data_IF_923021555208
#
_entry.id   IF_923021555208
#
_cell.length_a   1.000
_cell.length_b   1.000
_cell.length_c   1.000
_cell.angle_alpha   90.00
_cell.angle_beta   90.00
_cell.angle_gamma   90.00
#
_symmetry.space_group_name_H-M   'P 1'
#
loop_
_entity.id
_entity.type
_entity.pdbx_description
1 polymer ?
#
# COMPACT_ATOMS: atom_id res chain seq x y z
N UNK A 1 8.44 9.53 9.97
CA UNK A 1 8.98 9.61 11.55
C UNK A 1 10.51 9.32 11.61
N UNK A 2 10.19 7.88 11.59
CA UNK A 2 11.41 7.13 11.82
C UNK A 2 12.94 7.42 11.30
N UNK A 3 13.28 8.19 10.11
CA UNK A 3 14.54 9.00 9.71
C UNK A 3 14.60 9.45 10.32
N UNK A 4 13.46 10.92 10.82
CA UNK A 4 14.16 11.97 12.01
C UNK A 4 14.58 11.67 13.60
N UNK A 5 13.78 10.26 13.73
CA UNK A 5 14.14 9.82 14.84
C UNK A 5 15.61 9.08 15.11
N UNK A 6 16.46 8.98 14.19
CA UNK A 6 17.54 8.33 13.92
C UNK A 6 18.79 10.04 14.51
N UNK A 7 18.20 11.26 14.48
CA UNK A 7 19.20 12.27 14.71
C UNK A 7 18.96 12.53 16.10
N UNK A 8 20.23 12.30 16.91
CA UNK A 8 20.25 12.75 18.40
C UNK A 8 19.20 13.77 18.98
N UNK A 9 19.45 14.86 18.30
CA UNK A 9 18.75 16.18 18.40
C UNK A 9 17.05 16.00 18.41
N UNK A 10 16.74 15.30 17.58
CA UNK A 10 15.38 14.95 17.34
C UNK A 10 15.15 13.64 18.70
N UNK A 11 15.60 12.94 18.72
CA UNK A 11 15.17 11.84 20.06
C UNK A 11 15.56 12.30 21.28
N UNK A 12 16.79 13.22 21.24
CA UNK A 12 16.60 13.77 22.80
C UNK A 12 15.16 14.30 23.16
N UNK A 13 15.18 15.67 22.07
CA UNK A 13 13.72 16.37 22.06
C UNK A 13 12.62 15.37 22.56
N UNK A 14 12.25 14.48 21.85
CA UNK A 14 11.74 13.56 22.17
C UNK A 14 11.08 13.01 23.45
N UNK A 15 12.33 12.62 23.87
CA UNK A 15 12.88 12.18 25.20
C UNK A 15 12.19 13.20 26.31
N UNK A 16 12.58 14.09 26.13
CA UNK A 16 12.27 15.52 27.13
C UNK A 16 10.76 15.99 26.87
N UNK A 17 10.07 15.79 26.20
CA UNK A 17 8.67 16.04 25.81
C UNK A 17 7.80 14.74 27.00
N UNK A 18 7.94 13.92 26.46
CA UNK A 18 8.02 12.58 27.08
C UNK A 18 7.94 12.46 28.50
N UNK A 19 8.88 12.97 29.69
CA UNK A 19 9.50 13.33 30.33
C UNK A 19 8.81 13.76 30.78
N UNK A 20 7.92 15.10 30.69
CA UNK A 20 7.16 16.28 31.14
C UNK A 20 6.40 15.80 31.20
N UNK A 21 5.17 16.37 32.24
CA UNK A 21 4.08 15.78 32.63
C UNK A 21 2.72 16.39 31.30
N UNK A 22 2.85 17.15 30.42
CA UNK A 22 2.38 17.53 29.73
C UNK A 22 1.61 16.05 28.65
N UNK A 23 2.70 15.46 28.37
CA UNK A 23 3.08 14.20 27.36
C UNK A 23 2.21 13.47 28.22
N UNK A 24 1.81 13.32 29.30
CA UNK A 24 1.64 12.32 30.14
C UNK A 24 2.21 10.78 29.86
N UNK A 25 3.53 10.49 29.89
CA UNK A 25 4.39 9.79 28.98
C UNK A 25 4.05 8.67 27.63
N UNK A 26 3.02 9.86 26.96
CA UNK A 26 2.75 9.49 25.16
C UNK A 26 3.59 9.67 24.60
N UNK A 27 4.47 9.35 23.58
CA UNK A 27 5.12 9.67 22.43
C UNK A 27 4.36 10.70 21.43
N UNK A 28 5.16 10.91 20.49
CA UNK A 28 4.58 11.92 19.65
C UNK A 28 3.85 11.06 18.96
N UNK A 29 4.15 9.89 18.56
CA UNK A 29 2.86 9.20 17.34
C UNK A 29 1.80 8.79 18.48
N UNK A 30 1.58 8.85 19.54
CA UNK A 30 0.30 8.68 19.99
C UNK A 30 -0.73 9.98 19.57
N UNK A 31 0.18 11.47 19.76
CA UNK A 31 -0.50 12.34 19.44
C UNK A 31 -1.20 12.50 17.76
N UNK A 32 -0.26 12.36 17.04
CA UNK A 32 -0.16 12.29 15.16
C UNK A 32 -1.31 11.14 15.14
N UNK A 33 -1.78 9.93 16.03
CA UNK A 33 -2.50 9.19 15.63
C UNK A 33 -3.72 9.50 16.10
N UNK A 34 -3.73 10.41 17.01
CA UNK A 34 -5.60 10.61 18.11
C UNK A 34 -6.68 10.79 16.53
N UNK A 35 -6.52 11.92 15.41
CA UNK A 35 -7.56 11.76 14.89
C UNK A 35 -7.71 10.76 14.50
N UNK A 36 -7.29 9.56 13.72
CA UNK A 36 -7.18 8.56 13.08
C UNK A 36 -8.10 7.60 13.90
N UNK A 37 -7.20 7.15 15.30
CA UNK A 37 -8.01 6.34 16.42
C UNK A 37 -9.67 7.60 16.93
N UNK A 38 -9.58 8.32 17.02
CA UNK A 38 -11.20 9.21 17.39
C UNK A 38 -12.14 8.67 16.42
N UNK A 39 -11.57 9.30 15.34
CA UNK A 39 -12.73 9.11 14.47
C UNK A 39 -13.27 7.30 14.24
N UNK A 40 -12.45 6.38 14.53
CA UNK A 40 -13.18 5.08 14.38
C UNK A 40 -14.16 4.69 15.68
N UNK A 41 -13.41 5.48 16.56
CA UNK A 41 -14.45 5.76 17.63
C UNK A 41 -16.17 6.20 17.43
N UNK A 42 -16.41 7.05 17.14
CA UNK A 42 -17.66 7.71 16.83
C UNK A 42 -18.64 6.68 16.48
N UNK A 43 -18.33 5.86 15.74
CA UNK A 43 -19.27 4.38 14.96
C UNK A 43 -19.76 3.90 16.68
N UNK A 44 -18.79 3.49 17.36
CA UNK A 44 -18.73 2.65 18.59
C UNK A 44 -19.74 3.53 19.67
N UNK A 45 -18.99 4.99 19.58
CA UNK A 45 -19.68 5.88 20.96
C UNK A 45 -21.37 5.82 20.58
N UNK A 46 -21.72 6.19 19.13
CA UNK A 46 -23.15 6.38 18.76
C UNK A 46 -23.91 5.58 18.91
N UNK A 47 -23.63 4.02 18.74
CA UNK A 47 -24.09 2.76 19.08
C UNK A 47 -24.68 2.46 20.61
N UNK A 48 -23.92 2.64 21.08
CA UNK A 48 -24.15 2.99 23.02
C UNK A 48 -25.16 3.70 22.92
N UNK A 49 -25.27 5.13 22.62
CA UNK A 49 -26.05 5.66 22.91
C UNK A 49 -27.17 5.57 22.45
N UNK A 50 -27.66 5.22 20.92
CA UNK A 50 -28.90 4.84 20.49
C UNK A 50 -29.44 3.84 21.32
N UNK A 51 -28.56 2.52 22.16
CA UNK A 51 -28.85 1.64 22.95
C UNK A 51 -29.70 1.44 24.01
N UNK A 52 -28.83 2.80 24.61
CA UNK A 52 -29.44 3.92 25.93
C UNK A 52 -30.81 4.98 25.37
N UNK A 53 -31.41 5.07 24.23
CA UNK A 53 -31.92 5.71 23.90
C UNK A 53 -33.83 5.34 24.08
N UNK A 54 -34.82 5.82 24.49
CA UNK A 54 -35.87 5.23 24.69
C UNK A 54 -36.58 5.29 23.03
N UNK A 55 -37.71 4.80 23.14
CA UNK A 55 -38.89 4.62 21.35
C UNK A 55 -39.41 5.92 20.72
N UNK A 56 -39.65 6.23 22.39
CA UNK A 56 -40.62 7.54 22.32
C UNK A 56 -39.22 9.06 22.18
N UNK A 57 -38.40 9.14 21.69
CA UNK A 57 -37.31 9.91 21.92
C UNK A 57 -37.01 10.64 20.53
N UNK A 58 -36.98 11.38 19.50
CA UNK A 58 -36.52 11.95 19.07
C UNK A 58 -35.04 11.79 18.22
N UNK A 59 -34.04 11.11 19.01
CA UNK A 59 -32.65 10.81 18.66
C UNK A 59 -33.02 9.43 18.43
N UNK A 60 -34.07 8.85 18.27
CA UNK A 60 -34.29 7.26 18.16
C UNK A 60 -34.03 7.42 16.71
N UNK A 61 -34.63 8.46 15.58
CA UNK A 61 -34.54 8.18 14.36
C UNK A 61 -33.54 9.17 13.95
N UNK A 62 -32.65 9.66 14.65
CA UNK A 62 -32.06 10.28 13.77
C UNK A 62 -30.74 9.74 14.23
N UNK A 63 -30.14 8.88 15.30
CA UNK A 63 -29.12 8.33 15.39
C UNK A 63 -28.67 7.11 14.33
N UNK A 64 -29.55 6.32 13.85
CA UNK A 64 -29.04 5.72 12.61
C UNK A 64 -28.48 6.50 11.57
N UNK A 65 -29.16 7.59 11.21
CA UNK A 65 -28.31 8.46 10.14
C UNK A 65 -27.04 8.94 10.12
N UNK A 66 -27.07 9.16 11.50
CA UNK A 66 -25.80 9.73 12.35
C UNK A 66 -24.20 8.41 12.03
N UNK A 67 -24.77 7.33 12.41
CA UNK A 67 -24.23 6.21 12.18
C UNK A 67 -23.60 5.94 10.96
N UNK A 68 -24.97 5.87 10.14
CA UNK A 68 -24.46 5.66 8.96
C UNK A 68 -23.15 6.71 7.97
N UNK A 69 -23.86 7.68 8.24
CA UNK A 69 -23.16 8.75 7.67
C UNK A 69 -21.09 8.61 8.42
N UNK A 70 -21.07 9.07 9.76
CA UNK A 70 -19.97 8.36 10.16
C UNK A 70 -18.92 7.03 9.69
N UNK A 71 -19.90 5.83 9.22
CA UNK A 71 -19.24 4.39 9.04
C UNK A 71 -18.75 5.22 7.53
N UNK A 72 -19.69 5.84 6.38
CA UNK A 72 -19.38 6.51 5.35
C UNK A 72 -17.95 6.78 5.26
N UNK A 73 -18.41 8.23 6.21
CA UNK A 73 -17.21 8.93 6.33
C UNK A 73 -15.60 8.19 6.78
N UNK A 74 -15.34 7.05 8.01
CA UNK A 74 -14.44 6.30 8.01
C UNK A 74 -14.13 5.63 7.02
N UNK A 75 -15.51 4.61 6.31
CA UNK A 75 -15.07 4.15 5.04
C UNK A 75 -14.03 5.18 3.82
N UNK A 76 -14.22 6.31 3.88
CA UNK A 76 -13.94 7.02 2.63
C UNK A 76 -12.26 7.53 2.96
N UNK A 77 -12.37 7.86 4.44
CA UNK A 77 -11.06 8.39 5.15
C UNK A 77 -10.11 7.17 4.40
N UNK A 78 -10.01 5.45 4.98
CA UNK A 78 -10.08 4.38 4.81
C UNK A 78 -9.37 4.42 3.51
N UNK A 79 -10.07 4.42 2.54
CA UNK A 79 -10.65 4.36 0.94
C UNK A 79 -8.89 5.39 0.51
N UNK A 80 -9.31 6.72 0.83
CA UNK A 80 -8.36 7.87 0.64
C UNK A 80 -7.18 7.81 1.63
N UNK A 81 -6.66 7.14 2.54
CA UNK A 81 -5.49 7.06 2.78
C UNK A 81 -4.91 5.34 2.25
N UNK A 82 -5.50 4.70 1.38
CA UNK A 82 -5.04 3.88 0.76
C UNK A 82 -4.59 4.57 -0.59
N UNK A 83 -5.11 5.15 -1.36
CA UNK A 83 -4.92 5.83 -2.81
C UNK A 83 -3.42 6.82 -2.58
N UNK A 84 -3.39 7.35 -1.53
CA UNK A 84 -2.16 8.28 -1.20
C UNK A 84 -1.28 7.10 -0.69
N UNK A 85 -1.04 6.12 -0.24
CA UNK A 85 0.26 5.19 -0.03
C UNK A 85 0.06 4.59 -1.19
N UNK A 86 -0.40 4.06 -2.04
CA UNK A 86 -0.51 4.00 -3.65
C UNK A 86 0.18 5.24 -4.08
N UNK A 87 -0.27 5.66 -4.41
CA UNK A 87 0.51 7.32 -5.07
C UNK A 87 2.25 7.05 -4.57
N UNK A 88 2.27 6.99 -3.21
CA UNK A 88 3.63 7.51 -2.42
C UNK A 88 4.36 6.25 -2.82
N UNK A 89 3.96 4.74 -2.96
CA UNK A 89 5.00 3.97 -3.67
C UNK A 89 5.02 4.09 -5.16
N UNK A 90 4.30 4.78 -5.74
CA UNK A 90 4.26 4.82 -7.03
C UNK A 90 5.14 5.39 -7.89
N UNK A 91 5.00 6.49 -6.78
CA UNK A 91 6.20 7.66 -6.70
C UNK A 91 7.56 7.42 -6.61
N UNK A 92 7.99 6.59 -5.64
CA UNK A 92 9.18 5.98 -4.90
C UNK A 92 9.59 4.83 -5.67
N UNK A 93 8.79 4.47 -7.13
CA UNK A 93 9.80 3.29 -8.05
C UNK A 93 11.14 4.07 -9.16
N UNK A 94 11.86 3.28 -8.94
CA UNK A 94 12.95 3.77 -9.91
C UNK A 94 13.12 2.51 -11.00
N UNK A 95 12.92 3.00 -12.22
CA UNK A 95 13.01 2.20 -13.62
C UNK A 95 14.40 2.44 -14.56
N UNK A 96 14.88 1.13 -14.56
CA UNK A 96 16.47 0.69 -14.84
C UNK A 96 15.74 0.48 -16.63
N UNK A 97 14.89 0.03 -16.94
CA UNK A 97 14.47 0.03 -18.61
C UNK A 97 13.64 0.59 -19.01
N UNK A 98 12.96 1.51 -19.78
CA UNK A 98 11.64 2.07 -20.26
C UNK A 98 10.90 0.89 -20.09
N UNK A 99 10.86 -0.82 -20.68
CA UNK A 99 10.36 -1.61 -20.67
C UNK A 99 9.41 -2.07 -19.24
N UNK A 100 9.82 -1.73 -18.36
CA UNK A 100 9.80 -1.83 -16.86
C UNK A 100 8.32 -0.43 -16.54
N UNK A 101 8.01 0.43 -17.22
CA UNK A 101 7.12 1.42 -17.22
C UNK A 101 5.72 0.41 -17.38
N UNK A 102 5.27 -0.61 -16.71
CA UNK A 102 3.47 -0.48 -17.59
C UNK A 102 2.76 0.61 -16.90
N UNK A 103 1.52 0.90 -18.25
CA UNK A 103 0.55 1.98 -17.71
C UNK A 103 0.21 1.12 -16.10
N UNK A 104 -0.29 -0.20 -15.86
CA UNK A 104 -1.02 -0.45 -15.17
C UNK A 104 -0.36 -0.09 -13.56
N UNK A 105 0.61 0.25 -13.61
CA UNK A 105 1.47 1.15 -12.91
C UNK A 105 0.54 1.95 -12.07
N UNK A 106 0.54 3.09 -13.29
CA UNK A 106 -0.30 4.59 -12.91
C UNK A 106 -1.76 4.16 -12.92
N UNK A 107 -1.85 4.00 -13.12
CA UNK A 107 -3.55 3.27 -13.11
C UNK A 107 -4.47 2.31 -11.94
N UNK A 108 -3.30 1.97 -11.55
CA UNK A 108 -3.44 1.19 -9.86
C UNK A 108 -3.70 2.58 -8.76
N UNK A 109 -5.18 2.22 -8.48
CA UNK A 109 -5.72 2.96 -7.31
C UNK A 109 -4.91 2.35 -5.89
N UNK A 110 -4.81 1.55 -5.34
CA UNK A 110 -5.09 0.82 -4.51
C UNK A 110 -3.89 -0.26 -4.42
N UNK A 111 -3.31 -0.60 -3.45
CA UNK A 111 -2.33 -1.38 -2.95
C UNK A 111 -3.02 -2.80 -2.21
N UNK A 112 -2.95 -3.88 -3.13
CA UNK A 112 -3.39 -5.16 -1.98
C UNK A 112 -2.46 -4.95 -0.75
N UNK A 113 -1.36 -5.50 -0.84
CA UNK A 113 -0.23 -5.83 0.13
C UNK A 113 1.18 -5.06 -0.71
N UNK A 114 2.29 -4.89 0.33
CA UNK A 114 3.54 -4.90 0.07
C UNK A 114 4.22 -5.66 1.45
N UNK A 115 5.60 -5.72 0.72
CA UNK A 115 6.09 -6.47 1.61
C UNK A 115 7.75 -6.52 1.57
N UNK A 116 8.89 -7.17 2.19
CA UNK A 116 9.81 -8.02 2.20
C UNK A 116 9.41 -9.04 1.54
N UNK A 117 10.34 -9.65 0.80
CA UNK A 117 9.92 -11.38 0.30
C UNK A 117 11.39 -11.37 -0.18
N UNK A 118 12.04 -13.22 0.39
CA UNK A 118 13.37 -13.17 -0.42
C UNK A 118 13.14 -14.00 -1.66
N UNK A 119 13.84 -13.70 -2.93
CA UNK A 119 14.31 -14.97 -3.95
C UNK A 119 14.93 -15.56 -3.80
N UNK A 120 15.07 -16.61 -4.58
CA UNK A 120 15.58 -17.80 -4.66
C UNK A 120 17.55 -17.75 -4.48
N UNK A 121 18.00 -16.39 -4.89
CA UNK A 121 19.60 -16.39 -4.97
C UNK A 121 19.62 -15.92 -3.03
N UNK A 122 18.74 -16.04 -2.55
CA UNK A 122 18.98 -15.36 -1.46
C UNK A 122 18.13 -13.45 -1.37
N UNK A 123 18.15 -12.75 -2.60
CA UNK A 123 18.03 -11.38 -2.33
C UNK A 123 16.70 -10.98 -1.53
N UNK A 124 17.09 -10.15 -0.35
CA UNK A 124 15.33 -9.30 -0.61
C UNK A 124 15.28 -8.80 -1.56
N UNK A 125 14.30 -8.44 -1.38
CA UNK A 125 13.12 -7.65 -2.84
C UNK A 125 12.17 -6.82 -1.92
N UNK A 126 11.86 -6.05 -2.12
CA UNK A 126 10.58 -5.32 -1.65
C UNK A 126 9.52 -5.81 -2.79
N UNK A 127 8.55 -6.26 -2.32
CA UNK A 127 7.16 -6.37 -3.36
C UNK A 127 5.87 -5.73 -3.35
N UNK A 128 5.47 -5.20 -4.06
CA UNK A 128 4.65 -4.36 -4.30
C UNK A 128 3.39 -5.16 -5.19
N UNK A 129 1.86 -5.47 -4.10
CA UNK A 129 1.26 -6.03 -5.06
C UNK A 129 0.12 -4.75 -5.59
N UNK A 130 0.37 -4.22 -6.40
CA UNK A 130 -0.47 -3.02 -6.82
C UNK A 130 -2.13 -3.69 -7.41
N UNK A 131 -3.53 -3.04 -7.93
CA UNK A 131 -4.24 -3.49 -7.74
C UNK A 131 -4.12 -3.81 -9.52
N UNK A 132 -3.12 -3.62 -10.44
CA UNK A 132 -3.30 -4.25 -11.57
C UNK A 132 -2.03 -4.62 -11.89
N UNK A 133 -1.06 -4.22 -11.32
CA UNK A 133 0.15 -5.06 -11.05
C UNK A 133 0.70 -5.51 -10.12
N UNK A 134 1.61 -6.80 -9.93
CA UNK A 134 3.11 -7.14 -9.17
C UNK A 134 4.39 -6.58 -9.75
N UNK A 135 4.88 -5.72 -8.52
CA UNK A 135 6.35 -4.90 -9.17
C UNK A 135 7.10 -5.70 -7.92
N UNK A 136 8.25 -6.63 -8.25
CA UNK A 136 9.06 -6.69 -7.64
C UNK A 136 10.44 -5.54 -7.65
N UNK A 137 11.07 -5.44 -6.37
CA UNK A 137 11.72 -3.91 -6.18
C UNK A 137 12.85 -4.28 -5.36
N UNK A 138 14.19 -3.29 -5.51
CA UNK A 138 15.21 -3.56 -4.47
C UNK A 138 14.92 -2.64 -3.87
N UNK A 139 15.11 -2.23 -2.75
CA UNK A 139 15.30 -1.19 -1.91
C UNK A 139 17.26 -0.67 -1.82
N UNK A 140 16.82 0.56 -1.99
CA UNK A 140 18.20 1.35 -2.55
C UNK A 140 18.62 2.26 -1.82
N UNK A 141 19.15 2.92 -0.85
CA UNK A 141 19.23 4.03 -0.53
C UNK A 141 19.41 5.55 -1.80
N UNK A 142 19.33 6.22 -1.52
CA UNK A 142 19.11 7.58 -2.35
C UNK A 142 20.34 8.53 -1.93
N UNK A 143 20.73 9.57 -3.06
CA UNK A 143 21.51 10.52 -2.70
C UNK A 143 21.50 11.28 -1.12
N UNK A 144 20.13 11.62 -0.69
CA UNK A 144 19.48 12.32 0.11
C UNK A 144 19.07 11.69 1.04
N UNK A 145 19.62 10.18 1.50
CA UNK A 145 18.80 9.54 2.07
C UNK A 145 17.76 8.78 1.88
N UNK A 146 17.07 8.85 1.42
CA UNK A 146 15.81 8.26 0.97
C UNK A 146 16.21 6.66 1.03
N UNK A 147 14.95 6.07 0.79
CA UNK A 147 14.18 4.72 0.64
C UNK A 147 13.85 4.90 -1.14
N UNK A 148 14.43 4.46 -1.92
CA UNK A 148 14.18 4.17 -3.56
C UNK A 148 13.79 2.37 -3.63
N UNK A 149 12.81 2.57 -4.37
CA UNK A 149 12.27 1.04 -5.07
C UNK A 149 12.77 0.78 -6.18
N UNK A 150 14.03 0.26 -6.52
CA UNK A 150 13.83 0.25 -7.88
C UNK A 150 13.68 -0.95 -8.44
N UNK A 151 13.07 -1.25 -9.46
CA UNK A 151 12.01 -2.35 -10.30
C UNK A 151 13.08 -3.10 -10.85
N UNK A 152 12.74 -4.36 -10.06
CA UNK A 152 13.77 -5.55 -10.54
C UNK A 152 12.78 -6.43 -11.32
N UNK A 153 13.67 -6.57 -12.20
CA UNK A 153 12.89 -7.52 -13.85
C UNK A 153 11.85 -6.68 -14.44
N UNK A 154 10.86 -7.21 -15.18
CA UNK A 154 9.66 -6.91 -15.96
C UNK A 154 8.32 -6.97 -14.80
N UNK A 155 7.55 -5.88 -14.46
CA UNK A 155 6.33 -6.17 -13.70
C UNK A 155 5.03 -7.49 -14.41
N UNK A 156 4.73 -7.80 -13.31
CA UNK A 156 3.73 -8.59 -13.84
C UNK A 156 2.04 -8.26 -13.40
N UNK A 157 1.63 -8.01 -15.23
CA UNK A 157 0.29 -7.48 -14.84
C UNK A 157 -0.63 -8.80 -14.19
N UNK A 158 -1.87 -8.09 -13.63
CA UNK A 158 -2.49 -9.30 -12.32
C UNK A 158 -3.04 -10.00 -13.68
N UNK A 159 -4.08 -9.42 -14.67
CA UNK A 159 -4.17 -10.29 -15.29
C UNK A 159 -3.56 -11.43 -16.11
N UNK A 160 -1.95 -11.33 -15.95
CA UNK A 160 -1.40 -12.39 -16.56
C UNK A 160 -0.51 -13.13 -15.41
N UNK A 161 -1.05 -12.72 -14.55
CA UNK A 161 -0.54 -13.43 -13.36
C UNK A 161 -0.74 -14.71 -12.81
N UNK A 162 0.19 -15.89 -12.49
CA UNK A 162 0.36 -17.17 -12.56
C UNK A 162 0.84 -17.19 -10.92
N UNK A 163 -0.02 -17.77 -10.05
CA UNK A 163 0.37 -18.25 -8.64
C UNK A 163 0.48 -19.49 -8.60
N UNK A 164 1.45 -20.29 -7.77
CA UNK A 164 1.79 -21.46 -8.02
C UNK A 164 2.34 -21.53 -6.16
N UNK A 165 1.76 -22.65 -5.29
CA UNK A 165 1.80 -22.31 -3.89
C UNK A 165 2.74 -23.43 -3.86
N UNK A 166 4.20 -23.45 -3.35
CA UNK A 166 5.31 -24.39 -2.89
C UNK A 166 5.19 -24.87 -2.02
N UNK A 167 5.21 -26.47 -1.88
CA UNK A 167 5.40 -27.16 -0.40
C UNK A 167 6.49 -26.94 0.32
N UNK A 168 6.53 -26.85 1.73
CA UNK A 168 7.67 -26.83 2.29
C UNK A 168 8.69 -28.27 1.81
N UNK A 169 10.14 -28.03 1.91
CA UNK A 169 11.20 -29.13 1.35
C UNK A 169 11.27 -29.84 2.37
N UNK A 170 10.50 -31.16 2.49
CA UNK A 170 10.76 -32.24 3.58
C UNK A 170 12.13 -33.23 3.08
N UNK A 171 13.02 -33.18 3.81
CA UNK A 171 14.61 -34.09 3.52
C UNK A 171 14.10 -35.37 2.92
N UNK A 172 13.85 -35.56 1.59
CA UNK A 172 13.87 -37.04 1.40
C UNK A 172 13.09 -37.08 -0.07
N UNK A 173 14.11 -37.45 -1.07
CA UNK A 173 13.16 -38.28 -2.11
C UNK A 173 13.26 -37.20 -3.49
N UNK A 174 13.42 -37.59 -4.44
CA UNK A 174 13.89 -36.38 -6.12
C UNK A 174 12.56 -35.92 -6.27
N UNK A 175 12.15 -34.61 -6.12
CA UNK A 175 10.67 -34.07 -6.79
C UNK A 175 11.68 -32.74 -7.82
N UNK A 176 10.91 -31.82 -8.24
CA UNK A 176 10.98 -31.25 -9.20
C UNK A 176 11.51 -29.18 -8.63
N UNK A 177 12.28 -29.77 -7.03
CA UNK A 177 12.91 -29.07 -6.20
C UNK A 177 14.52 -28.92 -6.58
N UNK A 178 14.89 -29.26 -7.21
CA UNK A 178 16.67 -29.35 -7.47
C UNK A 178 16.92 -27.87 -8.25
N UNK A 179 16.30 -26.79 -9.10
CA UNK A 179 16.63 -25.94 -10.11
C UNK A 179 16.41 -24.54 -9.02
N UNK A 180 15.29 -24.58 -8.18
CA UNK A 180 14.85 -23.35 -7.82
C UNK A 180 15.44 -22.14 -6.54
N UNK A 181 16.27 -22.67 -5.93
CA UNK A 181 16.90 -22.20 -4.79
C UNK A 181 17.92 -22.77 -4.54
N UNK A 182 18.66 -22.30 -4.65
CA UNK A 182 20.16 -22.56 -4.57
C UNK A 182 21.23 -21.90 -3.85
N UNK A 183 20.74 -22.57 -2.15
CA UNK A 183 21.47 -21.82 -1.23
C UNK A 183 21.27 -22.94 0.15
N UNK A 184 22.56 -23.10 0.70
CA UNK A 184 22.74 -24.35 1.05
C UNK A 184 22.22 -25.05 3.17
N UNK A 185 21.38 -25.65 3.16
CA UNK A 185 21.20 -26.53 4.26
C UNK A 185 19.70 -25.98 4.89
N UNK A 186 19.28 -24.60 4.94
CA UNK A 186 18.24 -24.73 5.20
C UNK A 186 16.82 -25.09 4.20
N UNK A 187 16.18 -25.58 5.08
CA UNK A 187 14.85 -26.35 4.76
C UNK A 187 13.97 -25.00 3.57
N UNK A 188 14.18 -24.77 3.10
CA UNK A 188 13.09 -23.75 2.20
C UNK A 188 11.62 -23.95 2.12
N UNK A 189 11.43 -23.29 3.14
CA UNK A 189 10.10 -23.09 3.51
C UNK A 189 9.44 -21.80 3.22
N UNK A 190 7.80 -21.88 2.94
CA UNK A 190 7.15 -20.50 3.12
C UNK A 190 7.47 -20.09 2.05
N UNK A 191 7.73 -20.94 1.12
CA UNK A 191 7.51 -20.77 -0.63
C UNK A 191 6.37 -20.37 -1.78
N UNK A 192 6.16 -19.27 -1.99
CA UNK A 192 5.51 -19.08 -3.35
C UNK A 192 6.43 -18.87 -4.73
N UNK A 193 5.72 -18.96 -5.84
CA UNK A 193 6.42 -18.84 -7.44
C UNK A 193 4.68 -17.99 -7.57
N UNK A 194 5.60 -16.69 -8.58
CA UNK A 194 4.66 -16.09 -9.27
C UNK A 194 5.45 -16.12 -11.10
N UNK A 195 4.39 -16.50 -11.70
CA UNK A 195 4.93 -16.25 -13.08
C UNK A 195 3.90 -15.19 -14.19
N UNK A 196 4.14 -14.94 -15.53
CA UNK A 196 3.85 -14.34 -16.36
C UNK A 196 2.83 -15.49 -16.97
N UNK A 197 1.45 -15.72 -17.58
CA UNK A 197 0.98 -16.81 -18.84
C UNK A 197 0.97 -16.17 -19.90
N UNK A 198 2.42 -16.59 -20.76
CA UNK A 198 2.58 -16.03 -22.20
C UNK A 198 3.40 -17.17 -22.98
N UNK A 199 3.77 -16.88 -24.13
CA UNK A 199 4.19 -18.22 -25.50
C UNK A 199 6.14 -17.32 -25.31
N UNK A 200 6.50 -16.27 -24.87
CA UNK A 200 7.77 -15.64 -25.04
C UNK A 200 8.39 -16.70 -23.30
N UNK A 201 9.49 -17.01 -23.01
CA UNK A 201 10.05 -17.59 -21.68
C UNK A 201 9.71 -16.72 -20.69
N UNK A 202 8.56 -17.73 -19.87
CA UNK A 202 7.71 -17.07 -18.60
C UNK A 202 8.94 -16.34 -17.39
N UNK A 203 9.33 -15.33 -17.65
CA UNK A 203 9.51 -15.14 -16.44
C UNK A 203 8.84 -15.29 -14.87
N UNK A 204 9.39 -16.43 -14.37
CA UNK A 204 8.90 -16.83 -13.28
C UNK A 204 9.86 -16.47 -12.04
N UNK A 205 9.24 -16.11 -10.68
CA UNK A 205 9.72 -15.65 -9.75
C UNK A 205 9.35 -16.37 -8.69
N UNK A 206 10.26 -17.10 -7.51
CA UNK A 206 9.95 -18.08 -6.53
C UNK A 206 10.70 -17.13 -5.47
N UNK A 207 9.79 -16.89 -4.58
CA UNK A 207 9.96 -16.09 -3.14
C UNK A 207 9.63 -17.16 -2.24
N UNK A 208 10.45 -16.61 -0.94
CA UNK A 208 10.19 -17.02 0.19
C UNK A 208 9.67 -15.54 1.26
N UNK A 209 8.61 -16.17 2.03
CA UNK A 209 8.01 -15.32 2.92
C UNK A 209 9.23 -15.75 4.71
N UNK A 210 8.62 -14.56 5.55
CA UNK A 210 9.78 -14.92 6.49
C UNK A 210 8.92 -16.49 7.34
N UNK A 211 7.74 -16.75 7.24
CA UNK A 211 7.02 -17.53 8.23
C UNK A 211 5.67 -17.99 7.28
N UNK A 212 5.09 -19.28 7.98
CA UNK A 212 3.84 -19.42 7.09
C UNK A 212 2.70 -18.35 7.02
N UNK A 213 2.46 -17.77 8.39
CA UNK A 213 1.14 -16.84 8.38
C UNK A 213 2.04 -15.56 6.67
N UNK A 214 2.71 -15.03 6.57
CA UNK A 214 2.98 -14.75 5.83
C UNK A 214 2.63 -14.39 4.67
N UNK A 215 3.93 -16.27 4.51
CA UNK A 215 3.13 -16.91 3.21
C UNK A 215 1.52 -16.40 2.73
N UNK A 216 0.89 -17.29 3.63
CA UNK A 216 -0.77 -17.33 3.73
C UNK A 216 -1.61 -16.09 3.48
N UNK A 217 -1.03 -14.78 3.88
CA UNK A 217 -1.06 -13.29 3.67
C UNK A 217 -1.31 -12.94 1.84
N UNK A 218 0.49 -13.36 1.82
CA UNK A 218 0.58 -12.96 0.24
C UNK A 218 -0.66 -13.94 -0.80
N UNK A 219 -0.44 -14.99 -0.82
CA UNK A 219 -1.42 -15.85 -1.31
C UNK A 219 -2.32 -15.24 -1.22
N UNK A 220 -3.18 -15.06 -0.08
CA UNK A 220 -4.39 -14.78 0.15
C UNK A 220 -4.48 -13.21 -1.18
N UNK A 221 -3.53 -12.03 -0.68
CA UNK A 221 -3.85 -11.27 -1.13
C UNK A 221 -3.68 -11.59 -3.01
N UNK A 222 -2.51 -12.15 -3.76
CA UNK A 222 -2.80 -12.47 -5.09
C UNK A 222 -3.89 -12.72 -5.61
N UNK A 223 -4.26 -14.21 -5.17
CA UNK A 223 -5.61 -14.94 -5.23
C UNK A 223 -6.43 -13.42 -5.46
N UNK A 224 -6.66 -12.37 -4.32
CA UNK A 224 -7.70 -11.85 -4.48
C UNK A 224 -7.81 -10.81 -5.59
N UNK A 225 -6.05 -10.80 -6.24
CA UNK A 225 -6.22 -9.36 -6.87
C UNK A 225 -6.43 -10.21 -8.54
N UNK A 226 -6.15 -11.95 -8.48
CA UNK A 226 -6.19 -12.32 -9.46
C UNK A 226 -7.89 -12.59 -10.26
N UNK A 227 -8.68 -12.69 -8.58
CA UNK A 227 -10.06 -13.14 -9.04
C UNK A 227 -10.72 -11.19 -9.25
N UNK A 228 -10.10 -10.35 -9.03
CA UNK A 228 -10.69 -9.12 -8.98
C UNK A 228 -10.34 -8.46 -10.39
N UNK A 229 -9.42 -9.04 -11.31
CA UNK A 229 -8.95 -8.65 -12.43
C UNK A 229 -9.99 -9.46 -13.22
N UNK A 230 -9.90 -10.51 -13.00
CA UNK A 230 -10.81 -11.22 -14.02
C UNK A 230 -12.61 -11.25 -14.04
N UNK A 231 -12.66 -10.60 -12.89
CA UNK A 231 -14.20 -10.07 -12.94
C UNK A 231 -14.19 -8.83 -13.85
N UNK A 232 -12.99 -7.44 -13.55
CA UNK A 232 -13.31 -6.45 -14.19
C UNK A 232 -12.76 -6.85 -16.02
N UNK A 233 -12.27 -7.90 -16.27
CA UNK A 233 -11.76 -8.19 -17.63
C UNK A 233 -13.24 -8.65 -18.54
N UNK A 234 -14.21 -9.64 -17.55
CA UNK A 234 -15.26 -9.91 -17.87
C UNK A 234 -16.31 -8.84 -17.67
N UNK A 235 -16.41 -7.64 -16.72
CA UNK A 235 -17.49 -6.48 -17.27
C UNK A 235 -17.09 -5.96 -18.76
N UNK A 236 -15.94 -5.69 -18.70
CA UNK A 236 -15.52 -4.86 -19.48
C UNK A 236 -15.65 -5.71 -21.19
N UNK A 237 -15.89 -6.97 -21.10
CA UNK A 237 -16.00 -7.78 -22.32
C UNK A 237 -17.41 -7.91 -22.76
N UNK A 238 -18.16 -7.74 -21.69
CA UNK A 238 -20.06 -8.06 -21.57
C UNK A 238 -21.21 -6.31 -22.22
N UNK A 239 -19.96 -5.11 -22.18
CA UNK A 239 -20.18 -4.08 -22.44
C UNK A 239 -20.09 -3.27 -23.79
N UNK A 240 -20.08 -3.74 -25.08
CA UNK A 240 -20.00 -3.32 -26.04
C UNK A 240 -21.02 -2.20 -26.49
N UNK A 241 -21.11 -1.11 -26.54
CA UNK A 241 -22.00 0.12 -26.57
C UNK A 241 -22.59 0.05 -25.30
N UNK A 242 -22.08 1.63 -25.14
CA UNK A 242 -22.36 2.77 -24.33
C UNK A 242 -21.67 4.02 -23.34
N UNK A 243 -21.21 5.01 -23.95
CA UNK A 243 -20.60 5.58 -23.73
C UNK A 243 -19.66 6.68 -24.66
N UNK A 244 -19.59 6.98 -25.60
CA UNK A 244 -19.79 8.05 -26.32
C UNK A 244 -20.51 9.45 -25.83
N UNK A 245 -20.25 9.90 -24.66
CA UNK A 245 -20.66 11.40 -24.49
C UNK A 245 -19.37 12.14 -23.46
N UNK A 246 -19.29 13.02 -24.20
CA UNK A 246 -18.09 14.23 -24.04
C UNK A 246 -17.83 13.95 -22.26
N UNK A 247 -16.65 14.22 -22.29
CA UNK A 247 -16.16 14.73 -21.15
C UNK A 247 -16.65 16.55 -20.50
N UNK A 248 -17.42 16.35 -19.65
CA UNK A 248 -17.71 18.17 -19.11
C UNK A 248 -16.50 18.34 -18.31
N UNK A 249 -15.79 19.40 -18.77
CA UNK A 249 -14.23 19.89 -18.52
C UNK A 249 -14.14 20.61 -16.91
N UNK A 250 -15.26 20.60 -16.48
CA UNK A 250 -15.47 22.10 -15.54
C UNK A 250 -14.95 21.58 -13.72
N UNK A 251 -14.89 20.78 -13.72
CA UNK A 251 -14.57 20.11 -11.82
C UNK A 251 -13.65 20.47 -12.07
N UNK A 252 -12.29 20.37 -12.86
CA UNK A 252 -10.44 20.33 -12.66
C UNK A 252 -9.76 21.48 -11.58
N UNK A 253 -10.52 23.03 -11.89
CA UNK A 253 -10.22 23.98 -11.56
C UNK A 253 -10.53 24.68 -10.34
N UNK A 254 -10.36 23.57 -9.14
CA UNK A 254 -10.12 24.27 -8.02
C UNK A 254 -9.29 23.59 -7.16
N UNK A 255 -8.07 22.90 -7.63
CA UNK A 255 -7.53 22.30 -6.82
C UNK A 255 -5.86 22.94 -7.47
N UNK A 256 -5.59 23.75 -8.57
CA UNK A 256 -4.79 25.10 -8.86
C UNK A 256 -5.07 26.34 -8.01
N UNK A 257 -5.23 26.36 -6.55
CA UNK A 257 -4.86 27.44 -5.83
C UNK A 257 -3.22 27.37 -5.73
N UNK A 258 -2.74 27.99 -6.47
CA UNK A 258 -1.31 28.54 -6.47
C UNK A 258 -0.51 28.71 -4.89
N UNK A 259 0.17 27.99 -4.65
CA UNK A 259 0.75 28.62 -3.33
C UNK A 259 2.79 28.92 -4.01
N UNK A 260 2.70 30.20 -4.29
CA UNK A 260 3.61 30.65 -4.76
C UNK A 260 3.77 32.42 -4.77
N UNK A 261 3.86 32.72 -3.79
CA UNK A 261 4.79 34.06 -3.28
C UNK A 261 5.66 34.40 -2.80
N UNK A 262 6.83 34.06 -2.87
CA UNK A 262 8.04 35.06 -2.34
C UNK A 262 7.92 36.07 -2.14
N UNK A 263 8.15 36.79 -0.24
CA UNK A 263 8.45 38.34 -0.25
C UNK A 263 9.97 38.61 -0.04
N UNK A 264 10.37 39.30 -1.48
CA UNK A 264 11.55 39.45 -1.43
C UNK A 264 11.69 40.99 -0.53
N UNK A 265 12.35 40.98 0.35
CA UNK A 265 12.59 42.00 1.06
C UNK A 265 13.46 42.75 0.52
N UNK A 266 13.38 44.17 0.07
CA UNK A 266 14.22 45.05 -0.83
C UNK A 266 14.95 46.44 0.45
N UNK A 267 15.54 46.02 0.61
CA UNK A 267 16.48 47.07 1.38
C UNK A 267 16.58 48.77 0.86
N UNK A 268 15.97 49.16 1.56
CA UNK A 268 16.20 51.24 1.07
C UNK A 268 16.68 51.65 2.24
N UNK A 269 18.14 52.27 1.95
CA UNK A 269 18.71 52.93 2.29
C UNK A 269 18.64 54.15 1.80
N UNK A 270 18.93 55.80 1.94
CA UNK A 270 19.32 56.81 1.73
C UNK A 270 18.35 57.52 0.80
N UNK A 271 17.28 58.41 1.94
CA UNK A 271 17.94 59.90 1.73
C UNK A 271 17.02 60.82 2.56
#
# INVERSE_FOLDING_TARGET
LDMKKQQKRVEQFLRLCQESSFSRKLDLWNFLDLPRSRLVKYPLLLREILKSTPPDHPDEDTLPDALELVQSIVSEVDRKTGEAECQFYRRGLAYLEDGQRLPEIQLSRFLYCHGELKNNKGQKLHVFLFELCLVLTRSVEDKEGGVVFQVYRQPLPTATLHLEDLPDGEGGGGGAFRGAFTSGNDKVRNCLRVSSRGRSKAQSHSLQANDSFNKQQWISCLRQAMVQSRDRDAQVSQSPLSSRLSPDFALYHIAELSLSSDTEMADQSSQ
#
